data_IF_107398158797
#
_entry.id   IF_107398158797
#
_cell.length_a   1.000
_cell.length_b   1.000
_cell.length_c   1.000
_cell.angle_alpha   90.00
_cell.angle_beta   90.00
_cell.angle_gamma   90.00
#
_symmetry.space_group_name_H-M   'P 1'
#
loop_
_entity.id
_entity.type
_entity.pdbx_description
1 polymer ?
#
# COMPACT_ATOMS: atom_id res chain seq x y z
N UNK A 1 -3.50 10.21 0.31
CA UNK A 1 -4.56 9.92 -0.07
C UNK A 1 -4.99 10.75 -1.56
N UNK A 2 -5.47 10.05 -2.67
CA UNK A 2 -5.99 10.21 -3.88
C UNK A 2 -7.31 9.77 -4.12
N UNK A 3 -8.37 10.85 -4.47
CA UNK A 3 -9.94 10.72 -4.44
C UNK A 3 -10.09 11.08 -5.64
N UNK A 4 -10.65 10.60 -6.93
CA UNK A 4 -10.98 10.79 -7.79
C UNK A 4 -12.90 10.64 -8.34
N UNK A 5 -13.64 11.89 -7.83
CA UNK A 5 -14.85 11.59 -8.62
C UNK A 5 -15.37 11.91 -9.87
N UNK A 6 -15.76 10.82 -10.55
CA UNK A 6 -16.33 11.20 -12.24
C UNK A 6 -17.60 11.07 -12.59
N UNK A 7 -18.17 12.13 -12.81
CA UNK A 7 -20.21 11.66 -13.14
C UNK A 7 -20.04 11.68 -14.33
N UNK A 8 -20.51 10.87 -15.10
CA UNK A 8 -21.25 10.69 -16.61
C UNK A 8 -22.64 10.86 -16.47
N UNK A 9 -23.58 11.84 -17.20
CA UNK A 9 -25.01 11.98 -17.17
C UNK A 9 -25.43 11.84 -18.83
N UNK A 10 -26.23 12.05 -18.95
CA UNK A 10 -27.52 12.05 -20.50
C UNK A 10 -27.98 13.53 -20.02
N UNK A 11 -27.33 14.48 -21.10
CA UNK A 11 -28.14 15.81 -21.05
C UNK A 11 -28.85 15.87 -21.04
N UNK A 12 -30.07 17.04 -20.62
CA UNK A 12 -31.90 16.95 -20.25
C UNK A 12 -31.96 15.69 -19.28
N UNK A 13 -32.26 14.89 -19.12
CA UNK A 13 -32.60 13.89 -18.23
C UNK A 13 -32.01 13.74 -17.00
N UNK A 14 -30.58 14.10 -16.72
CA UNK A 14 -30.14 13.45 -15.41
C UNK A 14 -29.23 15.04 -15.22
N UNK A 15 -30.70 16.35 -15.45
CA UNK A 15 -30.94 17.20 -14.24
C UNK A 15 -32.32 17.49 -14.24
N UNK A 16 -33.35 16.36 -14.23
CA UNK A 16 -34.61 16.25 -13.83
C UNK A 16 -34.88 16.27 -12.16
N UNK A 17 -35.54 16.57 -11.68
CA UNK A 17 -35.15 16.52 -10.05
C UNK A 17 -36.46 15.47 -10.00
N UNK A 18 -36.19 14.09 -8.76
CA UNK A 18 -36.69 12.91 -8.33
C UNK A 18 -36.26 11.96 -9.12
N UNK A 19 -35.88 12.05 -10.71
CA UNK A 19 -35.85 10.91 -11.70
C UNK A 19 -34.39 10.98 -12.10
N UNK A 20 -33.62 11.85 -12.40
CA UNK A 20 -32.74 12.17 -13.32
C UNK A 20 -31.59 11.19 -12.09
N UNK A 21 -31.24 10.94 -11.16
CA UNK A 21 -29.98 10.05 -10.53
C UNK A 21 -30.00 8.57 -11.30
N UNK A 22 -31.32 8.03 -11.98
CA UNK A 22 -31.31 6.79 -12.80
C UNK A 22 -30.93 7.42 -14.33
N UNK A 23 -30.13 8.39 -14.61
CA UNK A 23 -29.46 8.93 -15.98
C UNK A 23 -28.42 9.68 -15.83
N UNK A 24 -28.01 9.23 -14.18
CA UNK A 24 -26.40 9.49 -13.88
C UNK A 24 -25.36 8.45 -13.81
N UNK A 25 -24.38 8.03 -13.58
CA UNK A 25 -23.16 7.12 -13.37
C UNK A 25 -22.11 7.56 -12.57
N UNK A 26 -22.01 7.45 -11.48
CA UNK A 26 -20.78 8.05 -10.31
C UNK A 26 -19.97 7.06 -10.30
N UNK A 27 -18.73 7.56 -10.66
CA UNK A 27 -17.45 6.72 -10.11
C UNK A 27 -16.77 7.34 -8.90
N UNK A 28 -16.71 6.44 -8.07
CA UNK A 28 -15.80 7.10 -6.90
C UNK A 28 -14.79 5.92 -6.32
N UNK A 29 -13.02 6.37 -6.78
CA UNK A 29 -12.39 5.45 -7.09
C UNK A 29 -11.29 6.21 -5.70
N UNK A 30 -10.86 5.01 -4.27
CA UNK A 30 -10.28 5.69 -3.38
C UNK A 30 -9.43 4.77 -3.48
N UNK A 31 -8.07 5.35 -3.33
CA UNK A 31 -7.15 4.85 -3.26
C UNK A 31 -6.32 4.84 -2.13
N UNK A 32 -5.64 3.60 -1.09
CA UNK A 32 -5.23 3.91 -0.12
C UNK A 32 -3.76 3.02 -0.27
N UNK A 33 -2.59 3.81 -0.50
CA UNK A 33 -0.81 2.75 -0.36
C UNK A 33 -0.73 3.48 1.17
N UNK A 34 -0.29 1.75 1.60
CA UNK A 34 0.56 2.56 2.95
C UNK A 34 1.71 1.52 2.47
N UNK A 35 2.92 1.87 3.12
CA UNK A 35 4.34 1.33 2.66
C UNK A 35 5.02 1.34 3.75
N UNK A 36 5.16 -0.27 4.34
CA UNK A 36 6.03 -0.04 5.71
C UNK A 36 7.68 -0.69 5.28
N UNK A 37 8.45 0.39 5.85
CA UNK A 37 9.79 -0.11 5.75
C UNK A 37 10.68 0.10 6.58
N UNK A 38 10.98 -1.35 6.85
CA UNK A 38 11.80 -1.89 8.57
C UNK A 38 13.56 -1.89 7.60
N UNK A 39 14.32 -1.04 9.16
CA UNK A 39 15.69 -1.27 8.47
C UNK A 39 16.11 -0.94 10.30
N UNK A 40 16.92 -2.50 10.09
CA UNK A 40 18.04 -3.22 11.29
C UNK A 40 19.53 -3.12 10.98
N UNK A 41 19.66 -1.68 11.79
CA UNK A 41 21.71 -0.62 11.47
C UNK A 41 21.72 -1.91 12.78
N UNK A 42 22.94 -2.97 12.06
CA UNK A 42 24.15 -3.07 12.89
C UNK A 42 25.37 -2.75 12.74
N UNK A 43 25.93 -2.43 14.08
CA UNK A 43 27.37 -1.79 14.35
C UNK A 43 27.52 -2.79 14.59
N UNK A 44 29.20 -3.09 14.01
CA UNK A 44 30.29 -4.04 14.15
C UNK A 44 31.57 -2.99 14.35
N UNK A 45 32.08 -3.34 15.99
CA UNK A 45 32.66 -3.13 16.15
C UNK A 45 34.41 -3.38 16.37
N UNK A 46 34.20 -4.42 16.20
CA UNK A 46 36.07 -5.54 16.31
C UNK A 46 35.58 -6.38 15.18
N UNK A 47 36.87 -6.93 14.28
CA UNK A 47 36.78 -8.16 13.44
C UNK A 47 36.43 -9.16 14.15
N UNK A 48 36.80 -9.63 15.46
CA UNK A 48 36.08 -10.96 15.80
C UNK A 48 34.72 -10.88 15.97
N UNK A 49 34.04 -9.73 15.56
CA UNK A 49 32.25 -9.61 16.36
C UNK A 49 31.82 -10.40 14.57
N UNK A 50 32.48 -9.92 13.77
CA UNK A 50 31.83 -10.42 12.12
C UNK A 50 31.79 -11.87 12.43
N UNK A 51 32.73 -12.53 12.48
CA UNK A 51 32.61 -14.36 12.31
C UNK A 51 31.23 -14.47 13.34
N UNK A 52 30.88 -13.99 14.43
CA UNK A 52 29.72 -14.31 15.42
C UNK A 52 28.42 -14.06 14.74
N UNK A 53 28.34 -12.66 14.45
CA UNK A 53 27.22 -12.37 13.40
C UNK A 53 26.54 -12.98 12.16
N UNK A 54 28.08 -13.48 11.83
CA UNK A 54 27.53 -14.01 10.36
C UNK A 54 26.76 -15.42 10.97
N UNK A 55 27.47 -16.25 12.06
CA UNK A 55 27.04 -17.33 12.02
C UNK A 55 24.91 -17.21 12.81
N UNK A 56 24.97 -16.31 13.65
CA UNK A 56 23.66 -16.09 14.04
C UNK A 56 22.92 -15.49 12.73
N UNK A 57 23.29 -15.09 12.00
CA UNK A 57 22.01 -14.49 10.80
C UNK A 57 22.37 -16.15 10.26
N UNK A 58 23.03 -16.97 9.71
CA UNK A 58 23.31 -18.03 8.54
C UNK A 58 21.54 -18.84 10.02
N UNK A 59 21.98 -18.92 11.04
CA UNK A 59 20.91 -19.89 11.99
C UNK A 59 19.41 -19.18 12.04
N UNK A 60 19.40 -17.50 11.55
CA UNK A 60 17.79 -17.42 11.87
C UNK A 60 17.21 -17.08 10.54
N UNK A 61 18.26 -17.53 9.26
CA UNK A 61 17.52 -17.75 7.63
C UNK A 61 17.25 -18.90 7.88
N UNK A 62 18.21 -19.69 8.45
CA UNK A 62 18.03 -21.46 8.19
C UNK A 62 16.22 -21.78 9.05
N UNK A 63 16.26 -21.36 9.93
CA UNK A 63 14.77 -21.53 10.76
C UNK A 63 13.34 -21.13 9.98
N UNK A 64 13.90 -20.00 9.21
CA UNK A 64 12.42 -19.48 8.40
C UNK A 64 11.80 -20.40 6.87
N UNK A 65 13.46 -21.24 6.60
CA UNK A 65 12.87 -22.17 5.81
C UNK A 65 12.44 -23.72 5.67
N UNK A 66 12.24 -23.72 7.22
CA UNK A 66 11.55 -24.75 7.57
C UNK A 66 10.43 -24.72 7.95
#
# INVERSE_FOLDING_TARGET
HSESESEQKVPLLGDIPVIGELFKRKTKDKSKRELILLVTPHIITAPSESENVSMDRIGAISEIEY
#
